data_IF_528161454851
#
_entry.id   IF_528161454851
#
_cell.length_a   1.000
_cell.length_b   1.000
_cell.length_c   1.000
_cell.angle_alpha   90.00
_cell.angle_beta   90.00
_cell.angle_gamma   90.00
#
_symmetry.space_group_name_H-M   'P 1'
#
loop_
_entity.id
_entity.type
_entity.pdbx_description
1 polymer ?
#
# COMPACT_ATOMS: atom_id res chain seq x y z
N UNK A 1 -3.81 -19.92 26.57
CA UNK A 1 -4.14 -18.91 24.79
C UNK A 1 -2.85 -17.29 25.25
N UNK A 2 -2.42 -17.31 24.03
CA UNK A 2 -1.86 -15.63 24.17
C UNK A 2 -2.87 -14.45 23.71
N UNK A 3 -2.63 -13.53 24.19
CA UNK A 3 -3.65 -12.50 24.15
C UNK A 3 -4.10 -12.16 22.84
N UNK A 4 -3.37 -12.53 21.65
CA UNK A 4 -3.79 -11.96 20.03
C UNK A 4 -4.56 -13.04 19.51
N UNK A 5 -4.63 -14.64 20.30
CA UNK A 5 -5.77 -15.35 19.92
C UNK A 5 -6.45 -15.16 20.62
N UNK A 6 -6.98 -14.82 21.73
CA UNK A 6 -7.99 -14.65 22.40
C UNK A 6 -9.17 -13.51 21.60
N UNK A 7 -8.27 -12.74 21.40
CA UNK A 7 -8.85 -11.26 20.36
C UNK A 7 -9.24 -12.24 19.17
N UNK A 8 -8.81 -13.09 18.56
CA UNK A 8 -9.71 -13.69 16.94
C UNK A 8 -10.37 -14.46 17.49
N UNK A 9 -10.23 -14.94 18.71
CA UNK A 9 -11.41 -16.06 18.91
C UNK A 9 -13.02 -15.33 19.32
N UNK A 10 -12.55 -14.32 20.04
CA UNK A 10 -13.61 -13.19 20.46
C UNK A 10 -14.29 -12.41 19.71
N UNK A 11 -13.56 -12.10 18.35
CA UNK A 11 -14.01 -11.29 17.02
C UNK A 11 -15.43 -11.82 15.81
N UNK A 12 -16.04 -11.23 15.70
CA UNK A 12 -17.04 -11.24 14.44
C UNK A 12 -16.58 -12.34 13.41
N UNK A 13 -17.08 -13.07 13.06
CA UNK A 13 -16.63 -14.05 12.65
C UNK A 13 -17.77 -14.84 11.57
N UNK A 14 -19.16 -14.21 11.49
CA UNK A 14 -20.34 -14.24 10.71
C UNK A 14 -20.93 -12.89 10.69
N UNK A 15 -21.75 -12.73 9.24
CA UNK A 15 -22.54 -11.43 9.64
C UNK A 15 -23.71 -11.62 10.74
N UNK A 16 -23.94 -12.78 10.83
CA UNK A 16 -25.02 -13.04 12.12
C UNK A 16 -24.83 -12.23 13.45
N UNK A 17 -23.40 -12.23 13.81
CA UNK A 17 -22.54 -11.88 14.57
C UNK A 17 -22.14 -9.89 14.61
N UNK A 18 -22.61 -9.27 13.83
CA UNK A 18 -22.34 -7.81 13.52
C UNK A 18 -23.37 -6.97 13.86
N UNK A 19 -22.97 -6.47 15.07
CA UNK A 19 -24.65 -5.49 15.65
C UNK A 19 -25.48 -5.43 14.72
N UNK A 20 -26.49 -4.62 15.24
CA UNK A 20 -27.41 -4.54 14.29
C UNK A 20 -27.18 -3.31 13.74
N UNK A 21 -26.52 -2.11 13.89
CA UNK A 21 -26.64 -0.96 13.13
C UNK A 21 -25.54 -1.15 12.62
N UNK A 22 -24.81 -2.18 12.16
CA UNK A 22 -23.42 -2.14 11.23
C UNK A 22 -24.03 -2.95 10.00
N UNK A 23 -25.46 -2.95 10.09
CA UNK A 23 -25.94 -4.00 9.12
C UNK A 23 -26.70 -3.30 7.80
N UNK A 24 -25.70 -3.13 6.62
CA UNK A 24 -25.75 -2.39 5.83
C UNK A 24 -26.90 -3.13 4.72
N UNK A 25 -27.96 -2.15 4.33
CA UNK A 25 -28.54 -3.54 3.14
C UNK A 25 -29.29 -2.32 2.05
N UNK A 26 -28.97 -2.68 1.06
CA UNK A 26 -29.32 -1.73 -0.55
C UNK A 26 -30.14 -3.38 -1.47
N UNK A 27 -31.36 -2.36 -2.20
CA UNK A 27 -31.61 -3.26 -2.76
C UNK A 27 -31.94 -5.18 -2.49
N UNK A 28 -32.56 -5.26 -1.37
CA UNK A 28 -33.06 -6.66 -0.79
C UNK A 28 -31.45 -7.37 -0.93
N UNK A 29 -30.27 -6.91 -0.75
CA UNK A 29 -28.61 -7.59 -0.30
C UNK A 29 -28.31 -7.28 1.14
N UNK A 30 -28.01 -8.02 2.03
CA UNK A 30 -27.52 -8.00 3.24
C UNK A 30 -26.28 -8.47 3.40
N UNK A 31 -25.77 -8.41 4.36
CA UNK A 31 -24.45 -8.74 4.88
C UNK A 31 -24.44 -10.34 4.65
N UNK A 32 -25.58 -11.24 4.61
CA UNK A 32 -25.57 -12.35 4.43
C UNK A 32 -25.45 -12.92 3.51
N UNK A 33 -25.83 -12.33 2.44
CA UNK A 33 -25.65 -12.45 0.87
C UNK A 33 -24.17 -12.35 0.51
N UNK A 34 -23.56 -10.98 0.78
CA UNK A 34 -22.07 -10.78 0.97
C UNK A 34 -21.36 -12.15 1.34
N UNK A 35 -21.82 -12.51 2.70
CA UNK A 35 -20.82 -13.37 3.45
C UNK A 35 -20.88 -14.82 2.41
N UNK A 36 -22.17 -15.19 1.69
CA UNK A 36 -22.01 -16.58 0.87
C UNK A 36 -21.29 -16.26 -0.03
N UNK A 37 -20.27 -15.01 -0.32
CA UNK A 37 -19.61 -15.39 -1.04
C UNK A 37 -18.21 -14.42 -0.63
N UNK A 38 -18.01 -14.20 0.34
CA UNK A 38 -16.74 -13.46 0.72
C UNK A 38 -17.04 -13.69 2.29
N UNK A 39 -16.03 -14.51 3.06
CA UNK A 39 -16.21 -14.45 4.80
C UNK A 39 -16.35 -13.02 5.17
N UNK A 40 -16.41 -12.98 6.35
CA UNK A 40 -16.55 -12.56 7.88
C UNK A 40 -15.55 -12.52 8.60
N UNK A 41 -14.51 -11.87 8.96
CA UNK A 41 -13.66 -11.85 9.85
C UNK A 41 -13.18 -10.01 10.64
N UNK A 42 -13.87 -9.75 11.79
CA UNK A 42 -13.08 -8.58 12.20
C UNK A 42 -12.81 -8.91 13.78
N UNK A 43 -11.08 -9.03 14.12
CA UNK A 43 -11.02 -9.43 15.39
C UNK A 43 -11.58 -8.63 16.35
N UNK A 44 -11.33 -8.73 17.83
CA UNK A 44 -11.80 -7.39 18.81
C UNK A 44 -10.87 -6.32 19.31
N UNK A 45 -9.34 -6.43 18.50
CA UNK A 45 -8.95 -5.57 18.30
C UNK A 45 -8.99 -4.25 17.46
N UNK A 46 -9.37 -4.80 16.08
CA UNK A 46 -10.06 -4.03 14.73
C UNK A 46 -11.05 -3.53 15.32
N UNK A 47 -11.78 -4.23 15.37
CA UNK A 47 -13.42 -4.14 15.89
C UNK A 47 -13.53 -2.61 16.61
N UNK A 48 -12.68 -2.59 18.12
CA UNK A 48 -12.94 -1.41 18.94
C UNK A 48 -12.18 -0.02 18.14
N UNK A 49 -11.38 -0.10 17.04
CA UNK A 49 -10.79 1.16 16.55
C UNK A 49 -12.21 2.06 15.62
N UNK A 50 -13.70 1.05 15.31
CA UNK A 50 -14.54 1.13 14.48
C UNK A 50 -15.41 1.91 15.45
N UNK A 51 -15.42 3.19 15.13
CA UNK A 51 -16.70 4.49 15.88
C UNK A 51 -18.10 4.36 15.42
N UNK A 52 -18.01 3.90 13.87
CA UNK A 52 -19.15 3.89 13.00
C UNK A 52 -19.12 3.12 11.66
N UNK A 53 -20.15 2.19 11.47
CA UNK A 53 -19.61 1.33 10.24
C UNK A 53 -19.70 1.95 9.05
N UNK A 54 -19.97 3.18 8.84
CA UNK A 54 -19.19 3.88 7.44
C UNK A 54 -17.89 4.57 7.65
N UNK A 55 -17.73 4.59 9.02
CA UNK A 55 -16.05 5.29 9.05
C UNK A 55 -14.77 4.40 8.50
N UNK A 56 -13.92 5.50 8.13
CA UNK A 56 -12.75 4.72 7.16
C UNK A 56 -12.47 3.32 7.76
N UNK A 57 -12.34 3.29 8.69
CA UNK A 57 -11.93 2.14 9.34
C UNK A 57 -12.80 1.11 9.21
N UNK A 58 -14.42 0.95 9.36
CA UNK A 58 -15.49 0.42 9.01
C UNK A 58 -15.54 -0.24 8.15
N UNK A 59 -15.20 0.80 6.95
CA UNK A 59 -15.33 0.39 5.39
C UNK A 59 -14.58 -0.24 5.08
N UNK A 60 -13.22 -0.72 5.71
CA UNK A 60 -12.34 -1.59 5.63
C UNK A 60 -12.66 -3.06 5.85
N UNK A 61 -13.80 -3.40 6.55
CA UNK A 61 -14.04 -4.91 7.07
C UNK A 61 -15.20 -5.13 7.06
N UNK A 62 -16.47 -4.40 7.37
CA UNK A 62 -17.34 -4.46 7.05
C UNK A 62 -17.97 -4.51 5.65
N UNK A 63 -18.77 -6.42 5.85
CA UNK A 63 -19.51 -6.17 4.49
C UNK A 63 -20.33 -4.97 4.00
N UNK A 64 -20.44 -4.60 2.74
CA UNK A 64 -20.73 -3.63 2.01
C UNK A 64 -21.95 -4.21 0.66
N UNK A 65 -23.10 -4.67 0.65
CA UNK A 65 -24.11 -4.87 -0.48
C UNK A 65 -23.40 -4.43 -1.96
N UNK A 66 -22.59 -3.16 -2.25
CA UNK A 66 -22.00 -3.27 -3.70
C UNK A 66 -21.08 -4.65 -3.90
N UNK A 67 -20.63 -5.37 -2.83
CA UNK A 67 -19.39 -6.61 -2.97
C UNK A 67 -20.32 -7.79 -4.08
N UNK A 68 -21.99 -7.43 -3.39
CA UNK A 68 -22.35 -8.51 -4.27
C UNK A 68 -23.36 -8.09 -5.76
N UNK A 69 -22.78 -6.73 -5.34
CA UNK A 69 -23.77 -6.26 -6.93
C UNK A 69 -22.36 -6.09 -7.78
N UNK A 70 -21.68 -5.94 -7.50
CA UNK A 70 -19.99 -6.46 -8.71
C UNK A 70 -20.23 -7.62 -9.59
N UNK A 71 -20.62 -7.58 -10.31
CA UNK A 71 -20.45 -9.26 -11.13
C UNK A 71 -19.45 -8.97 -12.16
N UNK A 72 -19.21 -7.98 -12.60
CA UNK A 72 -17.92 -7.61 -14.32
C UNK A 72 -16.57 -7.23 -13.60
N UNK A 73 -16.23 -7.06 -12.37
CA UNK A 73 -15.09 -6.82 -12.56
C UNK A 73 -14.01 -8.77 -12.33
N UNK A 74 -12.87 -8.63 -13.11
CA UNK A 74 -11.92 -9.76 -12.52
C UNK A 74 -12.03 -10.78 -10.97
N UNK A 75 -11.84 -12.01 -10.90
CA UNK A 75 -11.87 -12.55 -10.05
C UNK A 75 -10.82 -12.62 -9.57
N UNK A 76 -9.54 -12.65 -10.41
CA UNK A 76 -8.02 -12.38 -10.19
C UNK A 76 -7.63 -11.64 -10.97
N UNK A 77 -7.55 -10.16 -10.56
CA UNK A 77 -7.46 -8.98 -11.25
C UNK A 77 -5.88 -8.92 -11.77
N UNK A 78 -4.79 -9.36 -10.97
CA UNK A 78 -4.13 -9.23 -11.36
C UNK A 78 -2.86 -10.60 -12.38
N UNK A 79 -4.18 -11.96 -12.60
CA UNK A 79 -3.34 -12.78 -13.34
C UNK A 79 -2.43 -13.47 -12.90
N UNK A 80 -2.88 -13.79 -11.18
CA UNK A 80 -1.80 -14.93 -10.40
C UNK A 80 -1.70 -15.95 -10.52
N UNK A 81 -2.89 -16.89 -11.17
CA UNK A 81 -2.99 -17.73 -11.34
C UNK A 81 -2.29 -18.02 -13.08
N UNK A 82 -1.96 -17.53 -13.76
CA UNK A 82 -1.24 -17.84 -14.98
C UNK A 82 -0.20 -17.67 -14.62
N UNK A 83 0.71 -16.62 -13.67
CA UNK A 83 2.07 -16.83 -13.54
C UNK A 83 2.20 -17.55 -12.24
N UNK A 84 1.48 -18.38 -11.55
CA UNK A 84 2.35 -19.64 -10.83
C UNK A 84 2.18 -21.12 -11.57
N UNK A 85 3.60 -21.14 -11.71
CA UNK A 85 4.63 -22.25 -12.31
C UNK A 85 4.00 -23.80 -11.59
N UNK A 86 4.18 -23.60 -10.15
CA UNK A 86 3.75 -24.35 -9.14
C UNK A 86 2.83 -24.05 -8.38
N UNK A 87 2.26 -24.63 -7.31
CA UNK A 87 1.59 -24.01 -6.24
C UNK A 87 2.05 -23.24 -5.38
N UNK A 88 1.30 -22.21 -4.57
CA UNK A 88 1.67 -21.62 -3.79
C UNK A 88 2.99 -20.35 -4.65
N UNK A 89 3.45 -20.53 -5.41
CA UNK A 89 4.68 -19.41 -6.15
C UNK A 89 3.20 -18.69 -7.15
N UNK A 90 3.63 -17.62 -6.97
CA UNK A 90 4.14 -16.52 -8.71
C UNK A 90 4.99 -16.02 -8.86
N UNK A 91 5.18 -16.43 -10.17
CA UNK A 91 6.49 -15.78 -10.49
C UNK A 91 6.22 -14.89 -11.88
N UNK A 92 6.10 -13.40 -12.05
CA UNK A 92 5.62 -12.80 -12.90
C UNK A 92 6.91 -11.95 -13.34
N UNK A 93 7.88 -11.75 -11.93
CA UNK A 93 9.39 -10.55 -12.51
C UNK A 93 10.19 -11.66 -12.33
N UNK A 94 11.19 -11.08 -13.24
CA UNK A 94 12.47 -12.17 -13.80
C UNK A 94 13.46 -12.74 -12.21
N UNK A 95 13.37 -11.83 -11.60
CA UNK A 95 14.15 -11.87 -10.27
C UNK A 95 13.54 -12.17 -8.49
N UNK A 96 11.97 -12.13 -8.52
CA UNK A 96 11.78 -12.48 -7.42
C UNK A 96 10.22 -13.05 -7.53
N UNK A 97 10.10 -13.93 -6.30
CA UNK A 97 8.58 -14.45 -6.74
C UNK A 97 8.09 -14.08 -4.87
N UNK A 98 6.28 -14.30 -5.76
CA UNK A 98 5.62 -13.87 -4.36
C UNK A 98 5.28 -15.41 -4.28
N UNK A 99 5.61 -16.15 -2.35
CA UNK A 99 5.39 -16.97 -2.10
C UNK A 99 3.97 -17.06 -1.14
N UNK A 100 2.70 -17.72 -1.73
CA UNK A 100 1.76 -17.71 -1.14
C UNK A 100 2.10 -18.75 0.15
N UNK A 101 2.03 -18.69 1.67
CA UNK A 101 2.68 -19.71 2.68
C UNK A 101 0.95 -20.03 3.39
N UNK A 102 -0.28 -19.14 3.78
CA UNK A 102 -1.40 -19.31 3.87
C UNK A 102 -2.41 -18.64 3.65
N UNK A 103 -3.79 -18.60 3.93
CA UNK A 103 -5.07 -18.07 3.41
C UNK A 103 -5.48 -17.77 4.32
N UNK A 104 -4.73 -17.81 6.28
CA UNK A 104 -5.56 -16.79 7.32
C UNK A 104 -4.86 -15.60 7.12
N UNK A 105 -5.81 -14.14 7.55
CA UNK A 105 -5.86 -12.74 8.03
C UNK A 105 -6.13 -12.92 9.34
N UNK A 106 -5.58 -12.27 9.79
CA UNK A 106 -5.86 -11.37 11.19
C UNK A 106 -7.58 -10.96 11.11
N UNK A 107 -7.88 -9.96 9.80
CA UNK A 107 -9.28 -9.49 9.51
C UNK A 107 -9.84 -9.99 8.27
N UNK A 108 -10.80 -9.90 7.83
CA UNK A 108 -11.15 -9.86 6.15
C UNK A 108 -11.08 -8.39 5.54
N UNK A 109 -10.40 -7.91 4.46
CA UNK A 109 -10.20 -6.54 3.95
C UNK A 109 -11.65 -7.13 2.86
N UNK A 110 -12.09 -5.72 2.63
CA UNK A 110 -13.45 -6.23 1.88
C UNK A 110 -12.95 -5.53 0.31
N UNK A 111 -11.42 -4.92 0.27
CA UNK A 111 -10.83 -4.61 -0.83
C UNK A 111 -9.78 -5.27 -1.28
N UNK A 112 -9.76 -6.81 -0.55
CA UNK A 112 -8.93 -7.32 -1.00
C UNK A 112 -8.30 -8.30 -2.68
N UNK A 113 -7.28 -8.21 -2.91
CA UNK A 113 -7.10 -8.79 -4.62
C UNK A 113 -7.19 -10.17 -4.32
N UNK A 114 -7.10 -11.06 -3.34
CA UNK A 114 -7.65 -12.37 -3.16
C UNK A 114 -8.58 -12.68 -2.38
N UNK A 115 -9.77 -12.59 -2.86
CA UNK A 115 -11.01 -12.24 -2.24
C UNK A 115 -11.23 -14.10 -2.27
N UNK A 116 -10.65 -14.09 -3.51
CA UNK A 116 -11.25 -15.35 -4.57
C UNK A 116 -10.42 -16.77 -3.19
N UNK A 117 -9.54 -16.33 -2.35
CA UNK A 117 -8.49 -17.29 -2.03
C UNK A 117 -8.62 -17.33 -0.29
N UNK A 118 -8.36 -15.67 0.10
CA UNK A 118 -8.71 -15.93 1.36
C UNK A 118 -9.57 -16.41 2.18
N UNK A 119 -9.37 -17.04 3.30
CA UNK A 119 -10.40 -17.74 4.51
C UNK A 119 -11.40 -18.37 3.62
N UNK A 120 -10.93 -19.19 2.69
CA UNK A 120 -12.26 -20.09 2.09
C UNK A 120 -11.06 -21.31 1.68
N UNK A 121 -11.99 -22.84 1.72
CA UNK A 121 -10.83 -23.98 1.61
C UNK A 121 -10.05 -24.11 0.33
N UNK A 122 -10.71 -23.42 -0.63
CA UNK A 122 -9.65 -23.10 -1.72
C UNK A 122 -8.48 -22.61 -1.91
N UNK A 123 -8.16 -21.90 -1.15
CA UNK A 123 -6.54 -21.27 -0.23
C UNK A 123 -6.19 -21.82 0.40
N UNK A 124 -6.27 -22.90 1.16
CA UNK A 124 -5.30 -23.77 2.05
C UNK A 124 -4.70 -23.94 1.62
N UNK A 125 -3.25 -23.62 1.99
CA UNK A 125 -1.87 -24.10 1.62
C UNK A 125 -1.53 -25.67 2.07
N UNK A 126 -1.36 -26.30 1.70
CA UNK A 126 -0.48 -27.52 2.68
C UNK A 126 1.00 -27.42 2.62
N UNK A 127 1.15 -28.18 3.67
CA UNK A 127 2.98 -28.24 4.12
C UNK A 127 3.92 -28.58 2.78
N UNK A 128 3.56 -29.77 1.80
CA UNK A 128 3.61 -30.28 0.67
C UNK A 128 3.68 -29.47 -0.61
N UNK A 129 2.30 -28.31 -0.89
CA UNK A 129 3.19 -26.86 -1.90
C UNK A 129 3.84 -25.90 -1.14
N UNK A 130 4.30 -25.74 0.16
CA UNK A 130 5.34 -25.25 0.56
C UNK A 130 6.54 -25.45 0.53
N UNK A 131 7.13 -27.08 0.76
CA UNK A 131 8.29 -27.48 0.06
C UNK A 131 8.27 -27.75 -1.01
N UNK A 132 7.59 -27.51 -2.06
CA UNK A 132 7.19 -27.84 -3.30
C UNK A 132 7.64 -25.80 -3.79
N UNK A 133 7.34 -24.86 -3.47
CA UNK A 133 7.53 -23.85 -3.22
C UNK A 133 9.05 -23.40 -3.12
N UNK A 134 9.50 -23.79 -1.96
CA UNK A 134 11.05 -24.04 -1.60
C UNK A 134 11.75 -24.57 -2.44
N UNK A 135 11.44 -25.85 -3.17
CA UNK A 135 12.40 -26.56 -4.15
C UNK A 135 11.84 -25.67 -5.63
N UNK A 136 11.15 -25.03 -6.16
CA UNK A 136 11.00 -23.95 -7.13
C UNK A 136 11.63 -22.89 -7.09
N UNK A 137 11.84 -22.39 -6.19
CA UNK A 137 13.21 -21.11 -5.73
C UNK A 137 14.29 -21.69 -5.26
N UNK A 138 14.91 -23.03 -5.14
CA UNK A 138 16.46 -23.57 -5.17
C UNK A 138 16.52 -23.98 -6.65
N UNK A 139 15.66 -24.27 -7.53
CA UNK A 139 15.93 -24.74 -8.93
C UNK A 139 15.79 -23.66 -9.44
N UNK A 140 15.95 -22.69 -9.07
CA UNK A 140 16.15 -21.05 -9.85
C UNK A 140 16.82 -19.85 -9.51
N UNK A 141 17.98 -19.42 -9.96
CA UNK A 141 19.07 -19.21 -9.07
C UNK A 141 19.01 -17.39 -9.61
N UNK A 142 18.04 -17.41 -10.57
CA UNK A 142 17.49 -15.89 -10.84
C UNK A 142 16.69 -15.27 -10.07
N UNK A 143 16.31 -16.06 -9.17
CA UNK A 143 15.46 -15.75 -7.85
C UNK A 143 16.18 -15.48 -7.05
N UNK A 144 16.49 -14.04 -6.64
CA UNK A 144 16.75 -13.39 -5.44
C UNK A 144 16.24 -12.86 -4.65
N UNK A 145 15.12 -12.75 -4.42
CA UNK A 145 14.55 -11.93 -3.93
C UNK A 145 13.00 -12.85 -3.74
N UNK A 146 12.58 -13.27 -2.20
CA UNK A 146 10.95 -13.77 -2.09
C UNK A 146 10.54 -12.87 -1.32
N UNK A 147 8.88 -12.54 -1.57
CA UNK A 147 7.78 -12.06 -0.82
C UNK A 147 6.94 -13.23 0.28
N UNK A 148 7.07 -13.24 1.17
CA UNK A 148 6.00 -14.35 1.86
C UNK A 148 4.79 -13.67 1.81
N UNK A 149 3.56 -14.37 1.43
CA UNK A 149 2.30 -13.82 1.22
C UNK A 149 1.24 -14.32 1.58
N UNK A 150 0.26 -14.57 0.70
CA UNK A 150 -1.27 -15.58 0.65
C UNK A 150 -2.30 -14.80 1.41
N UNK A 151 -2.71 -14.86 2.59
CA UNK A 151 -3.65 -14.14 3.67
C UNK A 151 -2.31 -13.79 4.25
N UNK A 152 -2.44 -13.64 5.59
CA UNK A 152 -1.00 -13.23 6.31
C UNK A 152 -0.12 -13.79 6.40
N UNK A 153 0.85 -14.14 6.46
CA UNK A 153 1.87 -14.87 6.75
C UNK A 153 2.43 -14.91 8.68
N UNK A 154 2.20 -13.75 9.15
CA UNK A 154 2.10 -14.03 10.68
C UNK A 154 1.14 -14.51 11.57
N UNK A 155 0.34 -14.84 10.94
CA UNK A 155 -1.01 -15.59 11.37
C UNK A 155 -0.52 -17.29 11.08
N UNK A 156 0.47 -17.70 10.63
CA UNK A 156 1.02 -18.97 11.40
C UNK A 156 1.35 -19.12 12.33
N UNK A 157 1.86 -20.85 12.82
CA UNK A 157 2.39 -20.26 14.48
C UNK A 157 4.49 -20.33 14.07
N UNK A 158 4.84 -19.80 15.08
CA UNK A 158 6.48 -19.60 15.09
C UNK A 158 7.15 -20.39 14.43
N UNK A 159 6.80 -21.56 14.60
CA UNK A 159 7.59 -22.82 14.53
C UNK A 159 7.30 -22.90 12.78
N UNK A 160 6.43 -23.00 12.37
CA UNK A 160 5.93 -23.06 10.96
C UNK A 160 6.34 -21.70 10.22
N UNK A 161 7.06 -20.74 10.62
CA UNK A 161 7.09 -19.52 9.76
C UNK A 161 8.78 -19.49 9.85
N UNK A 162 9.40 -19.78 11.45
CA UNK A 162 10.78 -20.51 11.44
C UNK A 162 11.04 -21.55 10.35
N UNK A 163 10.45 -23.13 10.32
CA UNK A 163 10.78 -23.71 9.08
C UNK A 163 10.46 -23.28 8.03
N UNK A 164 9.77 -22.59 7.33
CA UNK A 164 10.10 -21.83 6.22
C UNK A 164 11.21 -21.43 5.83
N UNK A 165 11.12 -19.84 6.78
CA UNK A 165 12.74 -19.09 6.43
C UNK A 165 13.55 -19.55 6.60
N UNK A 166 13.69 -20.79 7.71
CA UNK A 166 14.79 -21.58 7.81
C UNK A 166 15.46 -22.49 6.37
N UNK A 167 14.02 -22.84 5.59
CA UNK A 167 14.05 -23.50 4.51
C UNK A 167 14.59 -22.44 3.22
N UNK A 168 14.16 -21.24 3.19
CA UNK A 168 14.34 -19.91 2.22
C UNK A 168 16.02 -19.89 2.53
N UNK A 169 16.54 -19.56 3.77
CA UNK A 169 17.92 -19.28 3.81
C UNK A 169 18.58 -19.89 3.58
N UNK A 170 18.61 -21.77 3.46
CA UNK A 170 19.72 -22.58 3.38
C UNK A 170 19.50 -22.65 1.15
N UNK A 171 19.13 -21.29 0.55
CA UNK A 171 19.14 -21.23 -0.75
C UNK A 171 19.87 -20.20 -0.69
N UNK A 172 21.54 -20.49 -1.23
CA UNK A 172 22.76 -19.64 -1.34
C UNK A 172 22.70 -18.19 -2.23
N UNK A 173 21.55 -18.59 -3.48
CA UNK A 173 20.82 -17.36 -4.06
C UNK A 173 20.15 -16.23 -3.73
N UNK A 174 19.51 -16.80 -2.88
CA UNK A 174 18.45 -16.09 -2.70
C UNK A 174 19.25 -15.01 -1.12
N UNK A 175 18.69 -13.88 -2.06
CA UNK A 175 19.94 -12.82 -0.94
C UNK A 175 18.75 -12.06 -0.19
N UNK A 176 17.60 -11.74 -0.73
CA UNK A 176 16.34 -10.99 0.08
C UNK A 176 15.01 -11.82 0.59
N UNK A 177 14.69 -12.27 1.55
CA UNK A 177 13.48 -12.34 2.12
C UNK A 177 12.33 -10.87 2.38
N UNK A 178 11.27 -11.41 1.96
CA UNK A 178 10.29 -9.78 2.74
C UNK A 178 9.00 -10.94 3.15
N UNK A 179 8.00 -10.13 4.06
CA UNK A 179 6.96 -10.47 4.75
C UNK A 179 6.02 -9.33 4.50
N UNK A 180 5.33 -9.76 3.72
CA UNK A 180 3.82 -8.93 3.28
C UNK A 180 3.10 -8.70 4.33
N UNK A 181 2.46 -8.15 5.28
CA UNK A 181 1.83 -8.51 6.28
C UNK A 181 1.09 -7.27 7.09
N UNK A 182 -0.50 -7.51 6.72
CA UNK A 182 -1.33 -6.30 8.26
C UNK A 182 -1.13 -6.36 9.19
N UNK A 183 -0.73 -7.37 10.02
CA UNK A 183 -0.65 -7.49 11.48
C UNK A 183 -0.08 -6.83 12.70
N UNK A 184 0.73 -5.39 12.20
CA UNK A 184 1.09 -4.35 12.70
C UNK A 184 -0.03 -3.56 13.16
N UNK A 185 -0.88 -3.23 12.15
CA UNK A 185 -2.42 -2.34 11.91
C UNK A 185 -3.51 -3.41 12.49
N UNK A 186 -3.35 -4.48 12.61
CA UNK A 186 -4.62 -5.11 12.28
C UNK A 186 -5.22 -6.74 13.43
N UNK A 187 -4.04 -6.61 13.90
CA UNK A 187 -3.63 -7.59 15.40
C UNK A 187 -2.10 -6.95 15.87
N UNK A 188 -1.91 -5.77 16.81
CA UNK A 188 -0.31 -5.49 16.79
C UNK A 188 -0.05 -6.45 17.96
N UNK A 189 -0.99 -7.66 19.08
CA UNK A 189 -0.74 -8.10 19.63
C UNK A 189 -0.07 -9.18 19.17
N UNK A 190 0.04 -10.14 18.10
CA UNK A 190 0.58 -11.15 17.50
C UNK A 190 2.44 -10.72 17.03
N UNK A 191 2.31 -9.27 17.26
CA UNK A 191 4.08 -8.89 17.18
C UNK A 191 4.49 -8.98 18.71
N UNK A 192 4.60 -10.45 18.87
CA UNK A 192 5.55 -10.40 20.55
C UNK A 192 6.99 -10.47 20.30
N UNK A 193 7.70 -10.37 21.25
CA UNK A 193 8.78 -10.50 21.74
C UNK A 193 9.49 -11.36 21.55
N UNK A 194 9.30 -12.71 21.24
CA UNK A 194 9.73 -14.09 20.94
C UNK A 194 9.54 -14.23 19.44
N UNK A 195 8.15 -13.86 19.10
CA UNK A 195 8.37 -13.79 17.28
C UNK A 195 8.97 -12.41 16.64
N UNK A 196 9.80 -11.58 17.42
CA UNK A 196 10.55 -10.72 17.15
C UNK A 196 12.01 -11.40 17.06
N UNK A 197 12.30 -11.84 17.70
CA UNK A 197 13.95 -12.67 18.06
C UNK A 197 13.93 -13.73 17.46
N UNK A 198 12.51 -14.45 17.12
CA UNK A 198 12.49 -15.61 15.75
C UNK A 198 13.20 -14.81 14.46
N UNK A 199 12.24 -13.79 14.05
CA UNK A 199 12.93 -12.75 12.65
C UNK A 199 13.98 -12.48 12.33
N UNK A 200 14.71 -11.89 14.02
CA UNK A 200 15.73 -11.66 13.54
C UNK A 200 17.20 -12.35 13.36
N UNK A 201 16.59 -13.16 13.37
CA UNK A 201 17.91 -14.52 13.00
C UNK A 201 17.86 -14.66 10.94
N UNK A 202 17.24 -14.57 10.58
CA UNK A 202 16.76 -14.11 9.18
C UNK A 202 17.09 -13.34 8.06
N UNK A 203 18.13 -12.41 8.71
CA UNK A 203 18.45 -11.50 8.05
C UNK A 203 19.04 -11.62 6.63
N UNK A 204 19.20 -10.49 5.60
CA UNK A 204 18.23 -9.54 5.62
C UNK A 204 16.75 -10.03 5.55
N UNK A 205 15.97 -9.42 6.31
CA UNK A 205 14.77 -9.97 6.26
C UNK A 205 13.78 -8.50 6.57
N UNK A 206 13.18 -8.28 5.42
CA UNK A 206 12.12 -6.69 5.05
C UNK A 206 10.60 -7.07 5.74
N UNK A 207 10.19 -5.88 6.47
CA UNK A 207 8.77 -5.96 6.30
C UNK A 207 7.93 -4.73 5.50
N UNK A 208 6.84 -5.46 4.60
CA UNK A 208 5.91 -4.67 3.46
C UNK A 208 4.80 -4.68 4.66
N UNK A 209 4.92 -3.79 5.42
CA UNK A 209 3.73 -3.29 6.20
C UNK A 209 2.07 -3.04 5.56
N UNK A 210 0.91 -2.75 5.96
CA UNK A 210 -0.18 -2.61 5.62
C UNK A 210 -0.91 -1.42 6.16
N UNK A 211 -1.17 -0.35 5.95
CA UNK A 211 -1.58 0.57 6.89
C UNK A 211 -2.64 1.69 5.68
N UNK A 212 -3.98 1.88 5.82
CA UNK A 212 -4.32 2.92 5.20
C UNK A 212 -4.96 4.45 6.14
N UNK A 213 -5.29 3.94 6.84
CA UNK A 213 -5.86 5.11 7.46
C UNK A 213 -4.91 5.87 8.93
N UNK A 214 -5.02 7.16 9.13
CA UNK A 214 -4.17 7.58 10.23
C UNK A 214 -4.62 6.47 11.82
N UNK A 215 -5.68 6.71 11.61
CA UNK A 215 -6.41 6.06 13.05
C UNK A 215 -6.02 4.68 13.23
N UNK A 216 -4.94 3.65 12.31
CA UNK A 216 -4.72 2.64 12.60
C UNK A 216 -3.49 3.02 13.19
N UNK A 217 -2.59 3.62 13.76
CA UNK A 217 -1.79 4.04 13.72
C UNK A 217 -1.94 4.09 15.52
N UNK A 218 -1.91 3.10 16.27
CA UNK A 218 -2.46 3.05 17.58
C UNK A 218 -1.15 3.58 18.59
N UNK A 219 -1.54 3.40 19.94
CA UNK A 219 -0.44 2.60 21.01
C UNK A 219 -0.11 1.76 20.67
N UNK A 220 -0.26 0.63 20.59
CA UNK A 220 -0.37 -1.14 20.11
C UNK A 220 0.25 -1.15 18.94
N UNK A 221 -0.04 -0.87 17.93
CA UNK A 221 0.43 -0.85 16.38
C UNK A 221 1.96 -0.10 16.44
N UNK A 222 2.17 1.29 17.46
CA UNK A 222 3.18 1.80 17.14
C UNK A 222 3.96 0.73 18.24
N UNK A 223 4.08 -0.15 19.37
CA UNK A 223 4.62 -0.60 19.97
C UNK A 223 4.95 -1.91 19.03
N UNK A 224 4.27 -2.16 18.49
CA UNK A 224 4.77 -3.61 17.11
C UNK A 224 5.39 -3.21 16.46
N UNK A 225 5.56 -2.22 15.63
CA UNK A 225 6.48 -1.34 14.80
C UNK A 225 8.05 -1.28 15.30
N UNK A 226 8.15 -0.88 16.78
CA UNK A 226 8.77 -0.45 17.49
C UNK A 226 10.10 -1.75 17.51
N UNK A 227 9.14 -3.01 17.99
CA UNK A 227 9.31 -4.18 18.49
C UNK A 227 10.31 -5.00 17.18
N UNK A 228 9.78 -4.48 16.10
CA UNK A 228 9.93 -4.63 14.78
C UNK A 228 11.18 -4.22 14.49
N UNK A 229 11.38 -3.20 14.34
CA UNK A 229 12.57 -2.18 13.75
C UNK A 229 13.57 -2.06 14.97
N UNK A 230 13.27 -2.45 16.22
CA UNK A 230 14.37 -2.90 17.26
C UNK A 230 15.22 -3.67 17.09
N UNK A 231 14.23 -5.10 16.38
CA UNK A 231 14.87 -6.06 16.13
C UNK A 231 15.56 -6.33 14.53
N UNK A 232 15.91 -4.80 14.08
CA UNK A 232 16.97 -4.38 12.88
C UNK A 232 15.95 -4.81 11.37
N UNK A 233 14.53 -5.18 11.54
CA UNK A 233 13.82 -5.27 10.22
C UNK A 233 13.53 -4.24 9.79
N UNK A 234 14.23 -3.74 8.27
CA UNK A 234 13.44 -2.37 7.72
C UNK A 234 12.25 -3.00 7.47
N UNK A 235 11.52 -1.43 7.98
CA UNK A 235 10.02 -1.55 7.75
C UNK A 235 9.24 -0.65 6.43
N UNK A 236 8.35 -0.98 5.80
CA UNK A 236 7.63 -0.18 4.84
C UNK A 236 6.65 -0.37 4.54
N UNK A 237 5.84 0.44 4.72
CA UNK A 237 4.36 0.67 4.02
C UNK A 237 4.09 0.65 2.96
N UNK A 238 2.78 -0.10 2.77
CA UNK A 238 1.67 0.12 1.06
C UNK A 238 0.31 0.42 1.26
N UNK A 239 0.37 1.58 0.81
CA UNK A 239 -1.32 1.64 1.49
C UNK A 239 -2.40 1.71 -0.26
N UNK A 240 -3.61 1.30 0.27
CA UNK A 240 -4.29 1.46 -1.05
C UNK A 240 -5.06 2.65 -0.84
N UNK A 241 -5.32 3.69 -1.82
CA UNK A 241 -5.83 4.26 -2.14
C UNK A 241 -7.44 3.67 -2.35
N UNK A 242 -8.28 3.95 -1.63
CA UNK A 242 -9.71 3.72 -1.74
C UNK A 242 -10.53 4.94 -1.33
N UNK A 243 -11.71 5.42 -2.01
CA UNK A 243 -12.87 6.00 -1.79
C UNK A 243 -13.48 6.04 -0.82
N UNK A 244 -13.48 7.40 0.34
CA UNK A 244 -14.36 7.01 1.55
C UNK A 244 -13.56 6.76 2.74
N UNK A 245 -12.13 6.05 2.46
CA UNK A 245 -11.29 5.65 3.61
C UNK A 245 -9.85 6.68 3.39
N UNK A 246 -9.31 7.10 2.45
CA UNK A 246 -8.17 7.91 2.33
C UNK A 246 -8.00 8.48 1.09
N UNK A 247 -8.89 8.89 0.14
CA UNK A 247 -9.10 9.67 -1.08
C UNK A 247 -9.00 10.84 -1.00
N UNK A 248 -8.02 11.58 0.07
CA UNK A 248 -7.98 12.83 0.04
C UNK A 248 -6.10 12.98 0.68
N UNK A 249 -5.33 14.21 0.27
CA UNK A 249 -4.30 14.56 0.47
C UNK A 249 -4.49 15.04 1.96
N UNK A 250 -5.01 15.40 3.23
CA UNK A 250 -4.55 15.55 4.44
C UNK A 250 -4.79 14.04 5.27
N UNK A 251 -5.59 13.33 4.77
CA UNK A 251 -5.57 12.11 5.19
C UNK A 251 -4.37 11.24 4.96
N UNK A 252 -3.81 11.30 3.74
CA UNK A 252 -2.80 10.20 3.34
C UNK A 252 -1.14 11.49 4.03
N UNK A 253 -1.72 12.05 4.12
CA UNK A 253 -0.13 13.54 4.31
C UNK A 253 -0.09 12.99 6.12
N UNK A 254 -1.48 12.95 6.70
CA UNK A 254 -1.12 12.55 8.32
C UNK A 254 -0.84 11.28 8.48
N UNK A 255 -1.43 10.17 7.34
CA UNK A 255 -0.60 8.56 7.74
C UNK A 255 0.47 8.56 7.28
N UNK A 256 0.99 9.52 6.20
CA UNK A 256 2.64 8.95 5.74
C UNK A 256 3.74 9.55 7.06
N UNK A 257 2.94 10.92 7.34
CA UNK A 257 4.25 11.33 8.40
C UNK A 257 3.84 10.70 9.50
N UNK A 258 2.74 10.37 10.05
CA UNK A 258 2.87 9.52 11.23
C UNK A 258 3.44 8.28 11.32
N UNK A 259 3.57 7.60 9.62
CA UNK A 259 4.11 5.90 9.61
C UNK A 259 5.84 6.51 9.97
N UNK A 260 6.09 7.36 9.69
CA UNK A 260 7.50 7.91 9.65
C UNK A 260 8.16 8.38 11.34
N UNK A 261 6.94 8.89 12.31
CA UNK A 261 7.53 8.58 13.47
C UNK A 261 7.66 7.56 13.94
N UNK A 262 6.42 6.07 13.63
CA UNK A 262 6.73 4.78 13.95
C UNK A 262 8.00 3.93 12.80
N UNK A 263 8.95 4.49 12.62
CA UNK A 263 10.46 4.21 11.79
C UNK A 263 9.64 3.17 10.68
N UNK A 264 8.57 3.53 9.69
CA UNK A 264 8.11 2.82 9.00
C UNK A 264 7.93 3.47 7.62
N UNK A 265 8.44 3.64 6.54
CA UNK A 265 8.94 4.06 5.73
C UNK A 265 7.88 3.82 4.07
N UNK A 266 6.96 5.23 4.02
CA UNK A 266 6.05 4.75 3.23
C UNK A 266 6.53 4.40 1.70
N UNK A 267 6.28 3.32 0.94
CA UNK A 267 6.85 3.32 -0.25
C UNK A 267 5.82 2.98 -1.49
N UNK A 268 4.69 2.23 -1.26
CA UNK A 268 3.93 2.38 -2.37
C UNK A 268 2.37 2.93 -1.69
N UNK A 269 1.85 4.04 -2.87
CA UNK A 269 0.24 4.01 -2.82
C UNK A 269 -0.23 3.65 -3.80
N UNK A 270 -1.16 2.26 -3.86
CA UNK A 270 -1.49 1.64 -5.08
C UNK A 270 -3.04 2.66 -5.10
N UNK A 271 -2.97 2.60 -6.69
CA UNK A 271 -4.42 2.58 -7.03
C UNK A 271 -5.26 1.35 -6.49
N UNK A 272 -6.07 1.93 -6.07
CA UNK A 272 -7.08 0.27 -6.07
C UNK A 272 -7.52 -0.89 -7.24
N UNK A 273 -7.05 -2.33 -7.06
CA UNK A 273 -7.53 -2.97 -8.32
C UNK A 273 -8.91 -3.12 -8.70
N UNK A 274 -8.90 -3.98 -9.74
CA UNK A 274 -10.10 -4.19 -10.70
C UNK A 274 -10.40 -5.88 -9.85
N UNK A 275 -10.78 -5.45 -8.64
CA UNK A 275 -10.97 -6.83 -8.00
C UNK A 275 -12.51 -6.94 -7.75
N UNK A 276 -13.48 -8.06 -8.38
CA UNK A 276 -14.59 -8.69 -7.58
C UNK A 276 -15.07 -8.31 -6.49
N UNK A 277 -16.10 -7.69 -6.72
CA UNK A 277 -16.30 -6.89 -5.00
C UNK A 277 -15.71 -6.19 -4.47
N UNK A 278 -14.93 -5.27 -5.14
CA UNK A 278 -13.86 -4.29 -4.49
C UNK A 278 -14.48 -2.81 -5.21
N UNK A 279 -15.23 -3.08 -5.63
CA UNK A 279 -14.96 -1.85 -7.44
C UNK A 279 -15.64 -0.60 -6.75
N UNK A 280 -16.47 -0.77 -5.51
CA UNK A 280 -17.22 0.73 -4.75
C UNK A 280 -15.73 1.24 -4.25
N UNK A 281 -14.76 0.45 -3.61
CA UNK A 281 -13.40 1.50 -3.47
C UNK A 281 -12.71 2.38 -4.38
N UNK A 282 -12.91 2.03 -5.84
CA UNK A 282 -11.65 2.97 -6.74
C UNK A 282 -12.29 4.25 -6.67
N UNK A 283 -11.12 4.82 -6.93
CA UNK A 283 -10.65 6.32 -7.45
C UNK A 283 -10.80 6.37 -8.58
N UNK A 284 -10.94 7.73 -9.39
CA UNK A 284 -10.66 7.81 -10.50
C UNK A 284 -8.69 7.92 -10.35
N UNK A 285 -8.26 7.92 -11.49
CA UNK A 285 -6.14 7.62 -11.86
C UNK A 285 -6.23 9.19 -11.06
N UNK A 286 -6.31 10.27 -11.35
CA UNK A 286 -6.69 11.41 -11.08
C UNK A 286 -6.84 12.16 -9.85
N UNK A 287 -7.33 11.41 -8.88
CA UNK A 287 -7.45 11.56 -7.38
C UNK A 287 -6.11 11.15 -7.22
N UNK A 288 -5.54 9.92 -7.06
CA UNK A 288 -4.50 9.42 -7.49
C UNK A 288 -3.20 10.59 -7.33
N UNK A 289 -3.11 11.05 -8.58
CA UNK A 289 -2.41 12.48 -9.17
C UNK A 289 -2.55 13.54 -8.19
N UNK A 290 -3.54 14.19 -8.25
CA UNK A 290 -3.80 14.96 -7.66
C UNK A 290 -3.67 15.05 -5.67
N UNK A 291 -3.63 14.00 -5.11
CA UNK A 291 -3.28 14.13 -3.70
C UNK A 291 -1.45 14.00 -4.19
N UNK A 292 -0.56 12.78 -4.96
CA UNK A 292 0.64 13.30 -5.19
C UNK A 292 1.39 14.37 -5.26
N UNK A 293 0.78 15.36 -6.18
CA UNK A 293 0.79 16.91 -6.35
C UNK A 293 0.53 17.59 -5.05
N UNK A 294 -0.48 17.18 -4.34
CA UNK A 294 -0.53 18.49 -3.39
C UNK A 294 0.43 17.44 -2.30
N UNK A 295 0.76 16.33 -2.01
CA UNK A 295 2.49 15.63 -1.08
C UNK A 295 3.11 16.25 -1.47
N UNK A 296 3.80 16.39 -2.26
CA UNK A 296 5.00 16.68 -3.09
C UNK A 296 5.27 18.49 -2.97
N UNK A 297 6.55 17.87 -2.42
CA UNK A 297 7.39 19.84 -1.68
C UNK A 297 6.77 19.86 -0.47
N UNK A 298 5.27 19.56 -0.08
CA UNK A 298 4.86 20.11 0.93
C UNK A 298 4.99 18.95 2.07
N UNK A 299 5.14 17.75 2.24
CA UNK A 299 6.00 16.89 3.45
C UNK A 299 7.33 16.33 3.20
N UNK A 300 7.68 15.95 3.66
CA UNK A 300 9.09 15.24 3.90
C UNK A 300 9.40 14.44 2.55
N UNK A 301 10.44 14.10 1.38
CA UNK A 301 10.47 13.29 0.88
C UNK A 301 10.12 11.96 1.31
N UNK A 302 11.13 11.87 2.39
CA UNK A 302 10.95 10.24 3.12
C UNK A 302 9.70 9.80 2.89
N UNK A 303 8.32 10.59 3.27
CA UNK A 303 6.92 11.14 3.54
C UNK A 303 6.56 10.03 2.79
N UNK A 304 6.72 10.76 1.27
CA UNK A 304 6.14 10.60 -0.14
C UNK A 304 6.54 9.16 -0.67
N UNK A 305 5.19 8.60 -0.63
CA UNK A 305 5.66 6.62 -1.57
C UNK A 305 5.17 7.29 -3.17
N UNK A 306 5.47 5.78 -3.94
CA UNK A 306 5.51 6.15 -5.29
C UNK A 306 4.21 5.55 -5.27
N UNK A 307 3.19 6.05 -6.16
CA UNK A 307 1.97 6.11 -6.94
C UNK A 307 2.16 4.84 -7.94
N UNK A 308 1.54 4.21 -7.98
CA UNK A 308 1.86 3.01 -8.75
C UNK A 308 -0.06 2.22 -9.18
N UNK A 309 0.34 1.62 -10.24
CA UNK A 309 -1.15 0.83 -10.89
C UNK A 309 -0.57 -0.22 -11.05
N UNK A 310 -0.93 -1.66 -10.52
CA UNK A 310 -0.91 -2.33 -10.81
C UNK A 310 -1.70 -3.32 -12.12
N UNK A 311 -1.36 -2.85 -13.21
CA UNK A 311 -1.62 -3.16 -14.63
C UNK A 311 -2.73 -4.38 -15.04
N UNK A 312 -3.64 -4.53 -14.77
CA UNK A 312 -4.21 -5.51 -15.44
C UNK A 312 -3.59 -6.44 -16.58
N UNK A 313 -4.07 -7.80 -16.36
CA UNK A 313 -3.16 -8.97 -17.29
C UNK A 313 -1.98 -9.12 -17.08
N UNK A 314 -1.69 -9.16 -15.89
CA UNK A 314 -0.02 -8.94 -15.60
C UNK A 314 0.96 -8.19 -16.02
N UNK A 315 0.40 -6.89 -16.27
CA UNK A 315 1.65 -5.64 -16.74
C UNK A 315 2.33 -5.49 -15.45
N UNK A 316 2.18 -5.75 -14.67
CA UNK A 316 2.77 -5.52 -13.27
C UNK A 316 2.78 -3.98 -12.76
N UNK A 317 3.74 -3.60 -11.81
CA UNK A 317 3.41 -1.70 -11.18
C UNK A 317 4.23 -0.96 -11.76
N UNK A 318 3.47 -0.27 -12.30
CA UNK A 318 3.42 1.17 -12.92
C UNK A 318 3.32 2.37 -12.19
N UNK A 319 4.53 2.82 -12.09
CA UNK A 319 4.56 4.46 -11.25
C UNK A 319 3.82 5.35 -11.91
N UNK A 320 2.98 5.75 -11.82
CA UNK A 320 2.39 7.70 -11.95
C UNK A 320 2.82 8.65 -11.60
N UNK A 321 3.21 9.15 -12.45
CA UNK A 321 3.98 10.52 -11.66
C UNK A 321 3.02 11.25 -11.26
N UNK A 322 2.41 12.82 -11.14
CA UNK A 322 1.53 13.63 -10.83
C UNK A 322 2.33 14.80 -11.33
N UNK A 323 3.10 14.77 -12.41
CA UNK A 323 3.54 15.89 -13.50
C UNK A 323 5.01 15.32 -14.05
N UNK A 324 5.37 16.17 -15.62
CA UNK A 324 6.53 16.00 -16.07
C UNK A 324 7.45 17.23 -15.12
N UNK A 325 8.48 17.00 -14.22
CA UNK A 325 9.14 17.99 -13.73
C UNK A 325 10.14 18.39 -14.62
N UNK A 326 10.76 17.84 -15.77
CA UNK A 326 11.89 18.20 -16.91
C UNK A 326 10.42 18.59 -17.76
N UNK A 327 10.63 20.21 -18.24
CA UNK A 327 9.69 20.77 -19.04
C UNK A 327 10.54 21.15 -20.63
N UNK A 328 11.83 21.54 -20.71
CA UNK A 328 12.32 22.13 -21.53
C UNK A 328 14.15 21.88 -21.70
N UNK A 329 14.26 22.46 -23.18
CA UNK A 329 16.07 22.15 -22.95
C UNK A 329 16.22 23.49 -23.72
N UNK A 330 17.35 24.52 -23.17
CA UNK A 330 17.23 25.40 -23.92
C UNK A 330 18.80 26.12 -23.40
N UNK A 331 19.75 26.27 -24.74
CA UNK A 331 21.09 26.93 -24.64
C UNK A 331 22.01 26.10 -23.86
N UNK A 332 22.02 24.68 -23.69
CA UNK A 332 22.64 23.77 -23.06
C UNK A 332 22.35 23.36 -21.27
N UNK A 333 21.06 24.01 -21.32
CA UNK A 333 20.17 23.84 -20.13
C UNK A 333 18.99 22.65 -19.96
N UNK A 334 18.80 22.39 -19.42
CA UNK A 334 17.38 21.30 -18.67
C UNK A 334 16.67 22.87 -17.90
N UNK A 335 15.63 22.84 -18.48
CA UNK A 335 14.34 23.33 -17.33
C UNK A 335 13.39 22.57 -16.60
N UNK A 336 13.60 22.22 -15.64
CA UNK A 336 12.71 21.69 -14.45
C UNK A 336 11.48 22.46 -13.45
N UNK A 337 10.89 21.88 -13.60
CA UNK A 337 9.88 22.82 -12.74
C UNK A 337 9.80 22.34 -11.55
N UNK A 338 9.13 22.88 -10.51
CA UNK A 338 9.44 22.61 -9.04
C UNK A 338 7.91 22.80 -8.67
N UNK A 339 7.66 22.02 -7.21
CA UNK A 339 6.01 21.81 -6.80
C UNK A 339 5.75 23.23 -6.59
N UNK A 340 6.01 24.45 -6.69
CA UNK A 340 5.14 25.48 -6.88
C UNK A 340 5.37 25.85 -8.24
N UNK A 341 5.43 25.41 -9.19
CA UNK A 341 5.20 25.84 -10.61
C UNK A 341 6.53 26.97 -11.35
N UNK A 342 7.41 26.92 -10.38
CA UNK A 342 8.70 27.83 -10.58
C UNK A 342 9.75 27.26 -11.76
N UNK A 343 9.78 27.90 -12.80
CA UNK A 343 10.96 27.07 -13.52
C UNK A 343 12.55 27.21 -12.91
N UNK A 344 13.38 26.51 -13.23
CA UNK A 344 14.42 26.78 -13.47
C UNK A 344 15.49 26.32 -14.28
N UNK A 345 16.58 26.45 -14.36
CA UNK A 345 17.66 26.27 -15.12
C UNK A 345 18.70 25.65 -14.42
N UNK A 346 18.83 24.57 -15.27
CA UNK A 346 19.93 23.32 -14.83
C UNK A 346 20.78 23.28 -15.61
N UNK A 347 22.44 23.63 -16.02
CA UNK A 347 23.78 23.47 -16.46
C UNK A 347 24.04 21.65 -17.16
N UNK A 348 23.17 21.01 -18.45
CA UNK A 348 23.47 19.53 -18.16
C UNK A 348 25.18 19.79 -19.25
N UNK A 349 26.02 19.09 -18.29
CA UNK A 349 27.37 18.75 -19.10
C UNK A 349 27.08 17.87 -20.81
N UNK A 350 25.72 17.39 -21.02
CA UNK A 350 25.66 16.20 -22.39
C UNK A 350 24.96 17.38 -22.88
N UNK A 351 24.53 18.38 -23.18
CA UNK A 351 23.88 19.14 -23.70
C UNK A 351 24.72 19.72 -24.70
N UNK A 352 26.15 19.94 -24.86
CA UNK A 352 26.73 20.42 -25.61
C UNK A 352 27.17 19.05 -26.72
N UNK A 353 26.82 18.02 -27.01
CA UNK A 353 26.81 16.54 -27.56
C UNK A 353 26.59 16.60 -28.77
N UNK A 354 26.43 17.58 -29.88
CA UNK A 354 26.02 17.95 -31.02
C UNK A 354 25.36 16.11 -31.44
N UNK A 355 24.07 15.90 -31.62
CA UNK A 355 23.61 15.11 -32.39
C UNK A 355 22.57 14.45 -31.52
N UNK A 356 22.55 14.30 -30.21
CA UNK A 356 21.49 13.14 -29.72
C UNK A 356 20.55 14.37 -28.76
N UNK A 357 19.69 14.56 -29.90
CA UNK A 357 18.28 15.30 -29.07
C UNK A 357 17.88 14.03 -28.65
N UNK A 358 16.86 14.15 -27.68
CA UNK A 358 16.27 12.88 -27.49
C UNK A 358 15.07 12.50 -28.23
N UNK A 359 14.71 11.60 -28.80
CA UNK A 359 14.08 10.86 -29.89
C UNK A 359 12.67 12.29 -29.87
N UNK A 360 11.95 12.60 -30.39
CA UNK A 360 10.57 13.56 -31.01
C UNK A 360 9.52 12.75 -30.12
N UNK A 361 9.68 11.25 -29.66
CA UNK A 361 8.55 10.58 -29.41
C UNK A 361 7.80 11.33 -28.16
N UNK A 362 9.09 12.27 -27.00
CA UNK A 362 8.10 12.58 -26.04
C UNK A 362 8.33 14.04 -25.99
N UNK A 363 8.03 14.90 -26.86
CA UNK A 363 7.45 16.36 -26.70
C UNK A 363 6.09 16.14 -27.09
N UNK A 364 5.14 16.36 -26.10
CA UNK A 364 3.97 17.19 -26.55
C UNK A 364 3.51 18.21 -27.34
N UNK A 365 2.89 17.98 -28.34
CA UNK A 365 2.47 19.47 -29.36
C UNK A 365 2.21 20.25 -29.10
N UNK A 366 2.18 20.79 -27.63
CA UNK A 366 1.93 22.02 -26.80
C UNK A 366 2.76 22.94 -26.41
N UNK A 367 4.01 22.69 -26.64
CA UNK A 367 4.95 23.33 -26.32
C UNK A 367 5.37 24.66 -27.79
N UNK A 368 4.41 25.13 -28.66
CA UNK A 368 4.91 25.24 -29.58
C UNK A 368 4.21 26.77 -29.65
N UNK A 369 3.37 26.77 -28.35
CA UNK A 369 2.48 28.07 -28.64
C UNK A 369 2.41 28.86 -27.62
N UNK A 370 3.28 28.64 -26.64
CA UNK A 370 3.64 29.25 -25.15
C UNK A 370 4.43 30.50 -25.37
N UNK A 371 4.50 32.06 -24.83
CA UNK A 371 5.20 32.90 -24.74
C UNK A 371 6.74 32.21 -23.96
N UNK A 372 8.25 32.41 -24.58
CA UNK A 372 8.77 32.05 -23.44
C UNK A 372 8.92 32.94 -22.02
N UNK A 373 8.64 32.04 -20.79
CA UNK A 373 8.68 32.91 -19.51
C UNK A 373 10.16 33.48 -19.38
N UNK A 374 10.26 34.80 -19.02
CA UNK A 374 11.19 35.71 -18.27
C UNK A 374 11.19 34.88 -17.04
N UNK A 375 12.54 34.44 -17.47
CA UNK A 375 13.86 34.18 -15.67
C UNK A 375 13.60 35.10 -14.78
N UNK A 376 13.12 34.87 -13.56
CA UNK A 376 12.96 35.45 -12.64
C UNK A 376 14.46 35.18 -12.12
N UNK A 377 15.03 36.26 -11.39
CA UNK A 377 16.49 36.29 -10.51
C UNK A 377 16.05 35.56 -8.95
N UNK A 378 16.83 34.08 -8.55
CA UNK A 378 16.38 33.96 -7.45
C UNK A 378 16.45 34.52 -6.20
N UNK A 379 15.18 34.54 -5.90
CA UNK A 379 14.66 35.73 -4.82
C UNK A 379 15.69 35.20 -3.56
N UNK A 380 16.44 35.89 -2.36
CA UNK A 380 17.16 35.03 -1.78
C UNK A 380 16.24 34.27 -0.56
N UNK A 381 16.39 33.16 -0.36
CA UNK A 381 16.13 32.39 0.47
C UNK A 381 15.26 32.86 1.73
N UNK A 382 13.75 32.99 1.86
CA UNK A 382 13.36 32.99 3.20
C UNK A 382 13.44 32.02 3.70
N UNK A 383 14.37 32.18 5.12
CA UNK A 383 14.64 31.24 6.23
C UNK A 383 12.80 31.66 6.90
N UNK A 384 12.02 30.63 6.38
CA UNK A 384 11.05 30.37 7.70
C UNK A 384 11.80 30.38 9.08
N UNK A 385 10.71 31.33 9.94
CA UNK A 385 11.34 31.11 11.68
C UNK A 385 10.43 29.97 12.40
N UNK A 386 11.03 29.32 12.38
CA UNK A 386 10.72 28.59 13.41
C UNK A 386 10.04 29.23 14.64
N UNK A 387 9.10 29.50 14.62
CA UNK A 387 8.61 30.40 16.25
C UNK A 387 8.53 28.96 17.09
N UNK A 388 8.03 29.69 18.29
CA UNK A 388 7.62 28.38 19.04
C UNK A 388 5.83 28.59 19.51
N UNK A 389 5.50 26.74 19.95
CA UNK A 389 3.75 26.82 19.56
C UNK A 389 3.15 28.39 20.38
N UNK A 390 2.41 28.63 19.81
CA UNK A 390 1.17 29.07 20.52
C UNK A 390 -0.22 28.81 19.64
N UNK A 391 -1.00 27.55 20.58
CA UNK A 391 -2.54 27.25 19.79
C UNK A 391 -2.97 28.61 19.61
N UNK A 392 -3.63 28.56 18.43
CA UNK A 392 -4.70 29.52 17.88
C UNK A 392 -5.82 29.39 16.91
N UNK A 393 -6.93 29.00 17.17
CA UNK A 393 -8.08 28.24 16.18
C UNK A 393 -7.78 29.34 14.94
N UNK A 394 -7.85 28.33 13.09
CA UNK A 394 -7.96 29.11 12.13
C UNK A 394 -9.14 29.11 11.27
N UNK A 395 -10.25 29.06 11.76
CA UNK A 395 -11.37 29.42 11.33
C UNK A 395 -11.62 28.54 9.93
N UNK A 396 -12.19 27.59 9.71
CA UNK A 396 -12.57 26.77 8.31
C UNK A 396 -13.04 27.82 7.37
N UNK A 397 -12.94 28.93 6.59
CA UNK A 397 -13.38 29.94 5.78
C UNK A 397 -12.13 30.44 4.60
N UNK A 398 -11.05 29.82 4.50
CA UNK A 398 -10.13 30.26 4.32
C UNK A 398 -9.83 29.32 2.86
N UNK A 399 -9.57 28.24 3.21
CA UNK A 399 -9.55 27.19 2.33
C UNK A 399 -10.64 26.80 0.95
N UNK A 400 -11.56 27.33 1.56
CA UNK A 400 -12.40 27.19 0.39
C UNK A 400 -12.27 28.13 -0.49
N UNK A 401 -11.74 29.45 -0.63
CA UNK A 401 -11.22 30.32 -1.93
C UNK A 401 -10.49 29.92 -2.77
N UNK A 402 -9.39 29.06 -2.90
CA UNK A 402 -8.23 28.75 -3.33
C UNK A 402 -8.55 28.00 -4.30
N UNK A 403 -9.76 26.68 -4.18
CA UNK A 403 -10.17 25.55 -5.31
C UNK A 403 -11.38 26.24 -6.02
N UNK A 404 -12.30 27.15 -6.28
CA UNK A 404 -12.86 27.09 -7.07
C UNK A 404 -12.78 28.26 -8.28
N UNK A 405 -11.75 28.56 -8.38
CA UNK A 405 -11.32 29.53 -9.46
C UNK A 405 -10.44 28.81 -10.71
N UNK A 406 -9.93 27.27 -10.93
CA UNK A 406 -9.48 26.91 -11.76
C UNK A 406 -9.87 25.76 -12.60
N UNK A 407 -11.33 26.14 -12.71
CA UNK A 407 -11.97 24.95 -13.46
C UNK A 407 -13.49 25.46 -14.24
N UNK A 408 -12.88 26.68 -15.49
CA UNK A 408 -13.48 26.69 -16.67
C UNK A 408 -13.20 26.36 -17.94
#
# INVERSE_FOLDING_TARGET
MEEWQELLVGGIRRSSDLPPEWILKENGVGPDRVEGLYPVRINDYYRSLISDPGDPIGLQVIPDPAEWLDRESPADPLGEEEDSPVPAIVHRYPDRVLFLVTNQCPIYCRYCTRKRLVGKPEGVVSQAEIRQGIDYIRAHPEVRDVILSGGDPLMLKDEMLEEILSGLRSIEHLEVIRIGTRVPSALPQRVTPELCRMLSRFHPLYMNLHFNHPREITPESTEACRRLADAGIPLGCQTVLMKGVNDNAEVLGTLFKGLLKIRVKPYYLYQADLTRGANHFRTPVSTGVAIMRALQGNISGMAIPHFVIDAPGGGGKIPVLPDDYLVGYENGQILLQNYENKIYAYPDPMADVAGNSPSQACAPEILQSAPAPKLEEPSPARRSPLGPDHGGDLGAKDVRRRISSGLG
#
